data_IF_796304626760
#
_entry.id   IF_796304626760
#
_cell.length_a   1.000
_cell.length_b   1.000
_cell.length_c   1.000
_cell.angle_alpha   90.00
_cell.angle_beta   90.00
_cell.angle_gamma   90.00
#
_symmetry.space_group_name_H-M   'P 1'
#
loop_
_entity.id
_entity.type
_entity.pdbx_description
1 polymer ?
#
# COMPACT_ATOMS: atom_id res chain seq x y z
N UNK A 1 -13.36 -46.38 -57.62
CA UNK A 1 -12.05 -46.71 -57.20
C UNK A 1 -11.50 -45.63 -56.21
N UNK A 2 -11.56 -45.76 -54.86
CA UNK A 2 -10.41 -44.55 -54.13
C UNK A 2 -10.52 -43.35 -54.58
N UNK A 3 -11.74 -42.87 -53.19
CA UNK A 3 -11.33 -41.20 -52.71
C UNK A 3 -10.45 -41.36 -51.67
N UNK A 4 -9.23 -41.09 -52.11
CA UNK A 4 -8.37 -40.35 -50.68
C UNK A 4 -8.54 -39.73 -49.59
N UNK A 5 -9.40 -40.28 -49.12
CA UNK A 5 -9.07 -39.20 -47.76
C UNK A 5 -7.82 -39.38 -46.44
N UNK A 6 -7.19 -38.75 -46.61
CA UNK A 6 -6.37 -38.32 -45.67
C UNK A 6 -6.58 -38.19 -44.15
N UNK A 7 -6.73 -38.56 -43.49
CA UNK A 7 -6.87 -38.26 -41.79
C UNK A 7 -6.20 -37.15 -41.78
N UNK A 8 -6.63 -36.38 -40.73
CA UNK A 8 -6.62 -35.04 -40.00
C UNK A 8 -5.61 -35.06 -39.50
N UNK A 9 -4.11 -34.48 -39.10
CA UNK A 9 -3.54 -34.79 -38.51
C UNK A 9 -3.64 -34.84 -36.54
N UNK A 10 -4.37 -34.49 -36.44
CA UNK A 10 -5.15 -34.07 -35.23
C UNK A 10 -6.42 -35.10 -35.02
N UNK A 11 -6.35 -36.25 -35.33
CA UNK A 11 -7.36 -37.66 -35.44
C UNK A 11 -6.59 -38.45 -34.57
N UNK A 12 -5.15 -38.20 -34.51
CA UNK A 12 -4.70 -39.21 -33.26
C UNK A 12 -4.95 -39.22 -32.06
N UNK A 13 -5.04 -40.05 -31.24
CA UNK A 13 -4.95 -40.12 -30.03
C UNK A 13 -3.97 -39.47 -29.12
N UNK A 14 -2.51 -39.07 -29.41
CA UNK A 14 -1.53 -38.96 -28.96
C UNK A 14 -1.51 -37.52 -29.22
N UNK A 15 -2.59 -36.96 -29.44
CA UNK A 15 -2.89 -35.00 -29.33
C UNK A 15 -4.35 -35.04 -28.76
N UNK A 16 -4.52 -36.12 -27.89
CA UNK A 16 -6.09 -36.03 -27.29
C UNK A 16 -5.64 -35.93 -25.93
N UNK A 17 -4.12 -36.21 -25.44
CA UNK A 17 -3.45 -36.12 -24.25
C UNK A 17 -3.00 -34.71 -23.45
N UNK A 18 -3.56 -34.71 -22.24
CA UNK A 18 -3.18 -33.30 -21.72
C UNK A 18 -1.66 -33.03 -21.54
N UNK A 19 -1.23 -31.88 -21.77
CA UNK A 19 0.32 -31.66 -21.13
C UNK A 19 1.13 -31.90 -19.77
N UNK A 20 -0.20 -31.56 -18.82
CA UNK A 20 -0.13 -32.05 -17.69
C UNK A 20 -0.84 -32.98 -17.19
N UNK A 21 -0.92 -33.95 -16.73
CA UNK A 21 -1.45 -34.87 -16.54
C UNK A 21 -2.73 -34.69 -15.29
N UNK A 22 -1.92 -34.40 -14.54
CA UNK A 22 -2.67 -33.31 -13.34
C UNK A 22 -2.99 -31.87 -13.16
N UNK A 23 -3.57 -31.51 -14.58
CA UNK A 23 -4.21 -30.30 -15.16
C UNK A 23 -5.40 -30.24 -13.70
N UNK A 24 -5.63 -29.24 -13.05
CA UNK A 24 -6.38 -28.94 -11.89
C UNK A 24 -7.81 -27.88 -12.74
N UNK A 25 -7.43 -27.34 -13.91
CA UNK A 25 -8.43 -26.82 -14.56
C UNK A 25 -9.01 -27.56 -15.80
N UNK A 26 -8.72 -29.16 -15.91
CA UNK A 26 -9.22 -30.08 -16.86
C UNK A 26 -9.54 -31.00 -15.99
N UNK A 27 -9.71 -31.10 -14.71
CA UNK A 27 -10.37 -31.71 -13.28
C UNK A 27 -11.43 -31.23 -12.84
N UNK A 28 -11.50 -30.07 -13.41
CA UNK A 28 -13.28 -29.23 -13.51
C UNK A 28 -14.12 -29.05 -14.26
N UNK A 29 -14.83 -30.29 -13.48
CA UNK A 29 -16.26 -30.43 -14.75
C UNK A 29 -17.37 -29.46 -14.23
N UNK A 30 -17.54 -28.96 -15.34
CA UNK A 30 -18.59 -27.75 -15.11
C UNK A 30 -19.72 -28.30 -15.00
N UNK A 31 -20.11 -29.23 -15.69
CA UNK A 31 -21.77 -29.86 -15.73
C UNK A 31 -21.84 -30.14 -14.12
N UNK A 32 -21.05 -30.02 -12.93
CA UNK A 32 -20.96 -30.60 -11.72
C UNK A 32 -21.40 -29.36 -10.43
N UNK A 33 -21.33 -28.31 -11.52
CA UNK A 33 -22.12 -26.71 -10.95
C UNK A 33 -23.79 -26.89 -11.48
N UNK A 34 -24.03 -27.76 -12.05
CA UNK A 34 -25.64 -27.89 -12.56
C UNK A 34 -26.12 -28.88 -11.54
N UNK A 35 -26.84 -28.14 -10.32
CA UNK A 35 -27.81 -29.24 -9.38
C UNK A 35 -28.84 -29.80 -10.40
N UNK A 36 -29.52 -30.61 -10.57
CA UNK A 36 -30.32 -31.00 -11.13
C UNK A 36 -31.69 -30.97 -10.44
N UNK A 37 -32.32 -30.25 -10.65
CA UNK A 37 -33.55 -30.34 -10.00
C UNK A 37 -34.26 -30.86 -9.94
N UNK A 38 -34.67 -32.36 -9.44
CA UNK A 38 -34.86 -33.53 -9.10
C UNK A 38 -35.18 -33.94 -7.57
N UNK A 39 -36.33 -33.36 -6.97
CA UNK A 39 -37.21 -34.04 -6.35
C UNK A 39 -38.21 -34.35 -6.54
N UNK A 40 -39.20 -35.26 -6.77
CA UNK A 40 -40.26 -35.73 -6.96
C UNK A 40 -41.64 -35.26 -5.66
N UNK A 41 -41.89 -34.15 -5.56
CA UNK A 41 -42.74 -34.13 -4.53
C UNK A 41 -44.67 -34.63 -4.93
N UNK A 42 -45.18 -35.31 -4.27
CA UNK A 42 -46.09 -36.17 -4.48
C UNK A 42 -47.11 -34.83 -4.03
N UNK A 43 -48.12 -34.85 -5.47
CA UNK A 43 -49.06 -33.72 -4.95
C UNK A 43 -50.59 -34.36 -3.82
N UNK A 44 -51.09 -33.92 -3.39
CA UNK A 44 -52.57 -33.93 -2.86
C UNK A 44 -53.17 -32.83 -3.56
N UNK A 45 -54.10 -32.86 -4.72
CA UNK A 45 -55.17 -32.23 -5.44
C UNK A 45 -55.19 -31.28 -5.57
N UNK A 46 -55.06 -30.40 -6.68
CA UNK A 46 -56.20 -30.42 -7.29
C UNK A 46 -56.24 -28.82 -7.60
N UNK A 47 -54.72 -27.88 -8.14
CA UNK A 47 -54.34 -27.02 -8.82
C UNK A 47 -53.77 -26.52 -9.51
N UNK A 48 -54.00 -26.34 -11.10
CA UNK A 48 -52.96 -26.41 -12.36
C UNK A 48 -51.92 -26.44 -12.24
N UNK A 49 -51.11 -27.18 -13.22
CA UNK A 49 -49.71 -27.11 -13.39
C UNK A 49 -49.15 -25.92 -14.21
N UNK A 50 -50.08 -25.15 -14.66
CA UNK A 50 -49.78 -23.71 -15.68
C UNK A 50 -49.79 -22.96 -14.52
N UNK A 51 -49.83 -22.71 -12.98
CA UNK A 51 -49.71 -21.82 -11.95
C UNK A 51 -48.00 -21.79 -11.49
N UNK A 52 -47.72 -23.05 -11.23
CA UNK A 52 -46.41 -23.74 -10.62
C UNK A 52 -45.47 -23.03 -11.83
N UNK A 53 -45.40 -23.29 -13.13
CA UNK A 53 -44.68 -23.01 -14.54
C UNK A 53 -44.28 -21.49 -14.26
N UNK A 54 -45.50 -20.60 -14.39
CA UNK A 54 -45.14 -19.47 -14.17
C UNK A 54 -44.67 -18.53 -12.96
N UNK A 55 -44.66 -19.25 -11.63
CA UNK A 55 -43.70 -18.69 -10.97
C UNK A 55 -42.65 -19.32 -10.65
N UNK A 56 -42.03 -20.42 -11.47
CA UNK A 56 -40.79 -20.86 -11.74
C UNK A 56 -40.29 -19.56 -12.28
N UNK A 57 -40.90 -19.60 -14.02
CA UNK A 57 -40.34 -18.21 -14.53
C UNK A 57 -39.98 -17.12 -14.13
N UNK A 58 -40.92 -16.42 -13.32
CA UNK A 58 -41.39 -14.85 -12.76
C UNK A 58 -39.51 -15.22 -11.56
N UNK A 59 -39.56 -16.10 -11.14
CA UNK A 59 -38.03 -16.45 -9.95
C UNK A 59 -36.51 -16.35 -10.87
N UNK A 60 -36.95 -17.20 -12.07
CA UNK A 60 -35.81 -16.89 -12.73
C UNK A 60 -35.83 -15.35 -13.74
N UNK A 61 -36.50 -15.33 -14.19
CA UNK A 61 -36.51 -13.99 -14.46
C UNK A 61 -35.88 -12.53 -13.63
N UNK A 62 -36.76 -12.84 -12.33
CA UNK A 62 -35.55 -12.00 -10.88
C UNK A 62 -34.14 -12.69 -10.84
N UNK A 63 -33.89 -13.33 -10.64
CA UNK A 63 -32.52 -13.67 -10.76
C UNK A 63 -31.85 -13.10 -12.43
N UNK A 64 -31.96 -13.37 -13.12
CA UNK A 64 -31.17 -13.02 -14.24
C UNK A 64 -31.32 -11.44 -14.75
N UNK A 65 -32.57 -10.71 -13.54
CA UNK A 65 -32.56 -8.92 -13.99
C UNK A 65 -31.26 -8.55 -12.95
N UNK A 66 -31.60 -9.35 -11.72
CA UNK A 66 -30.09 -9.52 -10.60
C UNK A 66 -29.00 -9.39 -11.12
N UNK A 67 -28.75 -10.72 -11.97
CA UNK A 67 -27.06 -10.73 -12.07
C UNK A 67 -26.99 -9.58 -13.54
N UNK A 68 -27.87 -9.31 -14.58
CA UNK A 68 -27.57 -8.53 -15.51
C UNK A 68 -27.40 -6.96 -14.60
N UNK A 69 -27.84 -6.91 -13.88
CA UNK A 69 -27.74 -5.55 -12.79
C UNK A 69 -26.58 -5.98 -12.15
N UNK A 70 -25.64 -7.04 -11.81
CA UNK A 70 -24.59 -6.98 -10.92
C UNK A 70 -23.32 -6.61 -12.49
N UNK A 71 -23.48 -7.87 -13.55
CA UNK A 71 -22.76 -7.55 -14.71
C UNK A 71 -22.92 -6.07 -15.03
N UNK A 72 -23.69 -5.44 -15.16
CA UNK A 72 -24.01 -4.10 -15.65
C UNK A 72 -22.51 -2.87 -14.29
N UNK A 73 -22.71 -3.11 -13.47
CA UNK A 73 -22.09 -2.40 -11.99
C UNK A 73 -20.90 -3.04 -12.65
N UNK A 74 -20.32 -4.45 -12.63
CA UNK A 74 -18.40 -4.91 -12.99
C UNK A 74 -18.36 -4.24 -14.21
N UNK A 75 -19.04 -4.25 -15.60
CA UNK A 75 -18.93 -3.48 -16.80
C UNK A 75 -18.09 -2.12 -16.16
N UNK A 76 -18.61 -1.45 -15.16
CA UNK A 76 -18.91 0.06 -15.12
C UNK A 76 -17.34 0.26 -14.06
N UNK A 77 -17.43 -0.14 -13.47
CA UNK A 77 -15.95 -0.96 -12.26
C UNK A 77 -14.74 -1.33 -13.01
N UNK A 78 -14.91 -2.35 -13.89
CA UNK A 78 -13.64 -2.50 -15.02
C UNK A 78 -13.73 -1.26 -16.26
N UNK A 79 -14.23 -0.29 -16.58
CA UNK A 79 -14.15 0.61 -17.36
C UNK A 79 -13.48 1.56 -16.32
N UNK A 80 -13.81 1.97 -15.50
CA UNK A 80 -12.88 3.01 -14.39
C UNK A 80 -11.64 2.86 -13.82
N UNK A 81 -11.65 1.19 -14.18
CA UNK A 81 -10.10 0.64 -13.55
C UNK A 81 -9.44 0.77 -15.01
N UNK A 82 -9.96 1.25 -15.97
CA UNK A 82 -9.21 0.68 -17.41
C UNK A 82 -8.75 2.08 -17.43
N UNK A 83 -9.64 3.19 -17.33
CA UNK A 83 -9.42 4.61 -17.38
C UNK A 83 -8.65 5.36 -16.34
N UNK A 84 -8.74 4.47 -15.51
CA UNK A 84 -7.56 5.06 -14.54
C UNK A 84 -5.93 4.40 -14.59
N UNK A 85 -6.24 3.39 -15.08
CA UNK A 85 -4.88 2.35 -16.12
C UNK A 85 -4.02 2.94 -17.37
N UNK A 86 -5.03 3.97 -17.79
CA UNK A 86 -4.78 4.68 -19.05
C UNK A 86 -4.30 6.19 -18.35
N UNK A 87 -4.90 6.72 -17.53
CA UNK A 87 -4.57 8.22 -17.39
C UNK A 87 -3.14 7.75 -16.13
N UNK A 88 -2.89 6.75 -15.77
CA UNK A 88 -1.75 6.97 -14.87
C UNK A 88 -0.44 6.41 -16.15
N UNK A 89 -1.07 5.97 -16.77
CA UNK A 89 -0.01 5.56 -18.02
C UNK A 89 0.86 6.50 -19.45
N UNK A 90 -0.56 7.12 -19.30
CA UNK A 90 0.12 8.86 -20.56
C UNK A 90 0.12 9.47 -20.09
N UNK A 91 0.85 10.58 -18.29
CA UNK A 91 0.88 11.93 -18.33
C UNK A 91 1.82 11.89 -17.73
N UNK A 92 2.98 10.96 -18.41
CA UNK A 92 4.56 11.28 -18.56
C UNK A 92 5.09 12.33 -18.92
N UNK A 93 4.68 13.23 -19.43
CA UNK A 93 5.46 14.29 -20.76
C UNK A 93 5.55 15.78 -20.27
N UNK A 94 6.29 16.35 -19.33
CA UNK A 94 7.74 17.34 -19.64
C UNK A 94 7.18 18.60 -19.45
N UNK A 95 6.75 19.51 -18.11
CA UNK A 95 6.87 20.71 -18.41
C UNK A 95 8.28 21.47 -17.39
N UNK A 96 8.43 22.26 -17.66
CA UNK A 96 9.87 22.96 -16.62
C UNK A 96 9.66 24.35 -16.22
N UNK A 97 9.34 24.31 -14.79
CA UNK A 97 9.62 25.27 -13.97
C UNK A 97 10.48 24.80 -12.41
N UNK A 98 10.85 25.94 -11.90
CA UNK A 98 11.69 26.45 -11.11
C UNK A 98 11.26 27.08 -9.71
N UNK A 99 10.91 25.89 -9.13
CA UNK A 99 10.65 26.42 -6.98
C UNK A 99 10.38 24.92 -6.62
N UNK A 100 10.59 25.23 -5.07
CA UNK A 100 10.78 23.82 -4.12
C UNK A 100 9.00 23.77 -4.18
N UNK A 101 7.66 22.90 -5.04
CA UNK A 101 6.63 22.91 -4.74
C UNK A 101 6.63 22.20 -3.33
N UNK A 102 5.61 22.10 -2.39
CA UNK A 102 5.14 21.48 -1.64
C UNK A 102 3.61 21.01 -2.16
N UNK A 103 3.26 19.93 -0.87
CA UNK A 103 1.80 19.13 -1.43
C UNK A 103 0.91 20.18 -1.14
N UNK A 104 0.82 21.31 -0.17
CA UNK A 104 -0.14 21.83 0.03
C UNK A 104 -0.90 22.93 -1.44
N UNK A 105 0.51 23.31 -2.28
CA UNK A 105 0.42 24.23 -3.66
C UNK A 105 0.11 23.34 -4.55
N UNK A 106 0.12 22.18 -4.64
CA UNK A 106 -0.65 20.74 -5.80
C UNK A 106 -2.39 21.39 -6.07
N UNK A 107 -2.84 21.57 -7.26
CA UNK A 107 -3.94 21.60 -7.31
C UNK A 107 -4.57 20.44 -8.09
N UNK A 108 -5.75 20.47 -7.60
CA UNK A 108 -6.77 19.34 -7.63
C UNK A 108 -6.34 18.37 -8.34
N UNK A 109 -6.50 18.37 -9.75
CA UNK A 109 -6.00 17.68 -11.23
C UNK A 109 -5.05 16.44 -10.75
N UNK A 110 -3.85 17.12 -10.00
CA UNK A 110 -2.74 16.60 -10.27
C UNK A 110 -3.01 15.74 -8.85
N UNK A 111 -3.81 16.34 -7.77
CA UNK A 111 -3.95 15.27 -6.52
C UNK A 111 -5.29 13.98 -7.05
N UNK A 112 -5.92 14.85 -7.89
CA UNK A 112 -6.94 13.59 -7.35
C UNK A 112 -7.06 12.45 -7.98
N UNK A 113 -6.01 11.51 -8.58
CA UNK A 113 -5.59 10.44 -8.53
C UNK A 113 -4.84 10.28 -7.24
N UNK A 114 -4.12 10.59 -6.56
CA UNK A 114 -3.99 10.17 -4.96
C UNK A 114 -5.16 9.43 -4.30
N UNK A 115 -5.32 10.67 -4.22
CA UNK A 115 -7.32 10.85 -3.32
C UNK A 115 -8.21 9.74 -3.89
N UNK A 116 -8.43 9.53 -5.24
CA UNK A 116 -9.37 8.24 -5.66
C UNK A 116 -8.61 7.35 -5.62
N UNK A 117 -7.15 6.94 -5.52
CA UNK A 117 -7.25 5.69 -4.73
C UNK A 117 -7.22 5.46 -3.73
N UNK A 118 -7.00 6.07 -2.81
CA UNK A 118 -7.58 5.77 -1.27
C UNK A 118 -9.40 5.76 -1.29
N UNK A 119 -10.20 6.25 -2.59
CA UNK A 119 -11.52 6.15 -2.23
C UNK A 119 -11.81 4.54 -2.38
N UNK A 120 -10.66 3.55 -2.59
CA UNK A 120 -11.04 2.33 -3.21
C UNK A 120 -10.79 1.21 -2.18
N UNK A 121 -12.09 0.12 -1.50
CA UNK A 121 -12.23 -0.49 -0.42
C UNK A 121 -10.92 -1.28 0.24
N UNK A 122 -10.04 -1.76 -1.38
CA UNK A 122 -9.36 -3.02 -1.37
C UNK A 122 -7.79 -2.08 -0.49
N UNK A 123 -7.21 -1.06 -0.47
CA UNK A 123 -6.25 -0.17 0.03
C UNK A 123 -6.44 -0.35 1.66
N UNK A 124 -7.85 -0.01 2.09
CA UNK A 124 -8.37 0.07 3.68
C UNK A 124 -8.81 -0.91 4.01
N UNK A 125 -8.81 -2.19 3.51
CA UNK A 125 -9.20 -3.65 3.57
C UNK A 125 -7.64 -4.44 3.72
N UNK A 126 -6.49 -4.22 2.99
CA UNK A 126 -5.03 -4.49 3.32
C UNK A 126 -4.64 -3.74 5.10
N UNK A 127 -5.08 -2.32 4.88
CA UNK A 127 -4.36 -1.59 5.62
C UNK A 127 -5.12 -2.37 7.16
N UNK A 128 -6.22 -2.51 7.00
CA UNK A 128 -6.60 -3.28 8.23
C UNK A 128 -6.28 -4.55 8.67
N UNK A 129 -5.83 -4.77 7.74
CA UNK A 129 -6.02 -6.59 8.01
C UNK A 129 -3.82 -6.50 8.16
N UNK A 130 -3.26 -5.41 8.07
CA UNK A 130 -1.91 -5.17 9.19
C UNK A 130 -1.80 -5.64 9.81
N UNK A 131 -1.76 -6.49 11.30
CA UNK A 131 -2.27 -6.23 12.20
C UNK A 131 -1.47 -5.06 12.84
N UNK A 132 0.43 -5.58 12.25
CA UNK A 132 1.11 -5.01 13.11
C UNK A 132 1.14 -3.69 13.24
N UNK A 133 0.29 -2.78 12.13
CA UNK A 133 0.01 -1.83 11.68
C UNK A 133 -0.87 -1.33 12.75
N UNK A 134 -2.10 -1.47 12.52
CA UNK A 134 -3.25 -1.72 13.67
C UNK A 134 -3.61 -1.72 15.18
N UNK A 135 -2.73 -2.59 15.11
CA UNK A 135 -2.56 -3.49 16.67
C UNK A 135 -1.73 -2.32 17.49
N UNK A 136 -0.80 -1.84 16.71
CA UNK A 136 0.16 -1.13 17.52
C UNK A 136 -0.26 0.26 17.49
N UNK A 137 -0.97 1.26 16.62
CA UNK A 137 -1.81 2.11 17.02
C UNK A 137 -2.79 1.86 18.25
N UNK A 138 -3.64 0.84 18.44
CA UNK A 138 -4.50 0.39 19.01
C UNK A 138 -4.15 0.06 20.35
N UNK A 139 -2.99 -0.73 20.43
CA UNK A 139 -2.42 -0.72 21.50
C UNK A 139 -1.74 0.39 22.39
N UNK A 140 -1.09 1.33 21.71
CA UNK A 140 -0.86 2.29 22.61
C UNK A 140 -1.82 3.23 22.57
N UNK A 141 -3.21 3.56 21.95
CA UNK A 141 -3.94 4.29 22.36
C UNK A 141 -4.32 3.66 23.85
N UNK A 142 -5.11 2.54 23.65
CA UNK A 142 -5.66 1.44 24.70
C UNK A 142 -4.60 1.30 26.23
N UNK A 143 -3.58 1.22 25.61
CA UNK A 143 -2.66 1.23 27.12
C UNK A 143 -2.28 2.62 28.04
N UNK A 144 -2.24 3.67 26.97
CA UNK A 144 -2.37 5.16 27.54
C UNK A 144 -3.24 5.89 27.15
N UNK A 145 -4.50 5.48 28.00
CA UNK A 145 -5.57 6.23 27.50
C UNK A 145 -5.64 7.76 28.80
N UNK A 146 -5.05 7.75 29.68
CA UNK A 146 -4.45 8.84 30.65
C UNK A 146 -4.07 10.29 29.11
N UNK A 147 -3.25 9.82 27.66
CA UNK A 147 -3.05 10.80 27.28
C UNK A 147 -4.41 11.27 26.14
N UNK A 148 -5.26 10.43 26.24
CA UNK A 148 -6.52 10.77 25.76
C UNK A 148 -7.82 11.01 26.00
N UNK A 149 -7.88 10.72 27.53
CA UNK A 149 -8.98 11.02 28.45
C UNK A 149 -9.32 12.35 28.91
N UNK A 150 -10.55 12.67 28.45
CA UNK A 150 -10.74 14.16 28.56
C UNK A 150 -10.13 15.54 27.42
N UNK A 151 -9.34 14.71 26.30
CA UNK A 151 -8.87 15.75 25.51
C UNK A 151 -9.76 15.64 24.27
N UNK A 152 -9.17 16.93 23.08
CA UNK A 152 -9.64 16.76 21.87
C UNK A 152 -8.36 16.56 20.72
N UNK A 153 -8.94 15.61 19.90
CA UNK A 153 -7.84 14.73 18.88
C UNK A 153 -8.35 15.38 17.99
N UNK A 154 -6.92 15.10 16.85
CA UNK A 154 -7.19 15.13 15.64
C UNK A 154 -6.88 14.22 14.94
N UNK A 155 -7.54 13.38 14.30
CA UNK A 155 -7.18 12.37 13.09
C UNK A 155 -7.10 12.83 11.41
N UNK A 156 -5.65 13.01 11.24
CA UNK A 156 -5.12 13.56 9.74
C UNK A 156 -4.87 12.13 8.96
N UNK A 157 -5.75 12.39 7.88
CA UNK A 157 -6.15 11.19 6.97
C UNK A 157 -7.13 9.76 8.01
N UNK A 158 -8.18 10.12 7.84
CA UNK A 158 -8.86 9.64 8.78
C UNK A 158 -9.06 8.15 8.46
N UNK A 159 -9.20 7.78 7.11
CA UNK A 159 -9.49 6.65 5.99
C UNK A 159 -11.12 6.54 6.69
N UNK A 160 -11.19 4.98 7.01
CA UNK A 160 -12.03 4.29 7.43
C UNK A 160 -12.83 5.07 9.22
N UNK A 161 -11.72 5.54 9.72
CA UNK A 161 -12.09 6.42 10.92
C UNK A 161 -11.73 5.71 12.20
N UNK A 162 -10.79 4.20 11.73
CA UNK A 162 -10.04 3.00 12.75
C UNK A 162 -9.80 3.44 14.08
N UNK A 163 -8.26 4.48 13.53
CA UNK A 163 -7.84 5.57 14.84
C UNK A 163 -8.92 6.64 15.85
N UNK A 164 -9.46 7.02 15.11
CA UNK A 164 -10.71 8.20 15.51
C UNK A 164 -11.95 7.08 17.22
N UNK A 165 -11.92 5.67 16.13
CA UNK A 165 -12.68 4.99 16.80
C UNK A 165 -11.71 4.49 18.45
N UNK A 166 -10.12 4.44 18.15
CA UNK A 166 -9.94 3.97 19.33
C UNK A 166 -9.85 5.23 20.40
N UNK A 167 -9.91 6.33 19.80
CA UNK A 167 -9.07 7.27 20.22
C UNK A 167 -10.39 7.38 21.33
N UNK A 168 -11.55 7.92 20.67
CA UNK A 168 -13.39 7.36 21.30
C UNK A 168 -13.13 6.76 22.60
N UNK A 169 -13.08 5.61 22.45
CA UNK A 169 -13.12 4.35 22.82
C UNK A 169 -12.27 4.90 24.39
N UNK A 170 -11.04 5.28 24.09
CA UNK A 170 -9.56 5.47 25.20
C UNK A 170 -10.30 6.70 26.29
N UNK A 171 -11.57 7.00 25.75
CA UNK A 171 -11.79 8.14 26.51
C UNK A 171 -12.11 10.06 26.14
N UNK A 172 -11.57 10.16 24.72
CA UNK A 172 -11.15 11.59 24.06
C UNK A 172 -12.65 12.34 24.46
N UNK A 173 -12.28 13.51 24.59
CA UNK A 173 -13.93 13.87 25.08
C UNK A 173 -14.59 14.65 23.64
N UNK A 174 -13.36 14.72 22.41
CA UNK A 174 -14.17 15.30 20.80
C UNK A 174 -13.26 14.23 20.35
N UNK A 175 -12.80 13.48 19.05
CA UNK A 175 -12.55 13.33 17.78
C UNK A 175 -12.89 13.70 16.75
N UNK A 176 -12.11 14.82 16.30
CA UNK A 176 -12.21 15.04 14.98
C UNK A 176 -11.00 14.37 13.82
N UNK A 177 -12.17 14.11 12.95
CA UNK A 177 -11.45 13.19 12.00
C UNK A 177 -11.27 13.58 10.65
N UNK A 178 -10.37 14.15 9.69
CA UNK A 178 -10.07 15.00 8.41
C UNK A 178 -9.49 13.84 7.38
N UNK A 179 -10.24 13.53 6.47
CA UNK A 179 -9.43 12.77 4.98
C UNK A 179 -9.92 13.70 3.90
N UNK A 180 -9.64 13.60 3.22
CA UNK A 180 -9.75 14.50 1.61
C UNK A 180 -10.77 12.99 0.66
N UNK A 181 -10.52 11.93 0.78
CA UNK A 181 -10.70 10.88 0.03
C UNK A 181 -12.35 10.57 0.26
N UNK A 182 -12.91 9.60 -0.87
CA UNK A 182 -14.83 9.40 -0.96
C UNK A 182 -14.93 8.31 0.54
N UNK A 183 -14.06 7.91 0.61
CA UNK A 183 -14.27 6.79 2.03
C UNK A 183 -14.25 7.31 3.51
N UNK A 184 -14.17 8.87 3.45
CA UNK A 184 -14.88 9.40 4.11
C UNK A 184 -16.39 9.17 4.63
N UNK A 185 -17.31 9.15 3.55
CA UNK A 185 -18.81 8.58 3.83
C UNK A 185 -19.03 7.53 4.43
N UNK A 186 -18.06 6.48 3.85
CA UNK A 186 -18.26 5.18 5.14
C UNK A 186 -17.88 5.27 5.97
N UNK A 187 -16.85 6.00 6.71
CA UNK A 187 -16.22 6.16 7.83
C UNK A 187 -17.69 6.84 8.52
N UNK A 188 -18.50 8.11 8.03
CA UNK A 188 -19.65 8.75 8.72
C UNK A 188 -20.51 7.31 8.62
N UNK A 189 -20.55 6.41 7.90
CA UNK A 189 -22.07 4.90 8.18
C UNK A 189 -20.72 4.48 9.42
N UNK A 190 -19.74 3.85 9.19
CA UNK A 190 -19.33 3.23 10.36
C UNK A 190 -19.12 3.94 11.75
N UNK A 191 -19.24 4.96 11.88
CA UNK A 191 -19.09 6.00 13.37
C UNK A 191 -20.11 5.51 13.79
N UNK A 192 -21.58 5.97 12.99
CA UNK A 192 -23.10 5.80 13.50
C UNK A 192 -23.42 4.21 13.69
N UNK A 193 -22.99 3.23 12.90
CA UNK A 193 -23.42 1.96 13.04
C UNK A 193 -22.62 1.88 14.64
N UNK A 194 -21.82 2.14 15.29
CA UNK A 194 -20.84 2.03 16.83
C UNK A 194 -21.38 3.36 17.20
N UNK A 195 -22.32 3.85 17.43
CA UNK A 195 -22.53 4.95 18.35
C UNK A 195 -21.96 5.85 18.43
N UNK A 196 -20.70 6.08 17.87
CA UNK A 196 -19.65 7.11 17.95
C UNK A 196 -19.63 8.54 17.41
N UNK A 197 -20.83 8.81 17.17
CA UNK A 197 -21.56 10.40 16.30
C UNK A 197 -21.40 11.48 17.10
N UNK A 198 -21.55 11.15 18.28
CA UNK A 198 -21.55 12.07 19.39
C UNK A 198 -20.37 12.56 19.88
N UNK A 199 -19.21 12.20 19.45
CA UNK A 199 -18.14 11.93 20.01
C UNK A 199 -17.10 12.55 18.93
N UNK A 200 -16.96 11.75 17.54
CA UNK A 200 -16.41 11.65 16.18
C UNK A 200 -17.17 12.66 15.40
N UNK A 201 -16.23 13.85 15.00
CA UNK A 201 -16.53 14.97 13.91
C UNK A 201 -16.13 14.34 12.66
N UNK A 202 -16.28 13.70 11.35
CA UNK A 202 -15.61 13.85 10.32
C UNK A 202 -16.19 14.96 9.52
N UNK A 203 -14.62 15.12 8.57
CA UNK A 203 -14.69 16.48 7.89
C UNK A 203 -14.08 16.44 6.72
N UNK A 204 -14.79 16.28 5.65
CA UNK A 204 -14.44 15.96 4.24
C UNK A 204 -13.32 16.95 3.43
N UNK A 205 -12.03 16.82 3.25
CA UNK A 205 -10.90 17.77 2.62
C UNK A 205 -9.69 17.56 3.11
N UNK A 206 -8.76 18.33 2.72
CA UNK A 206 -7.64 18.65 2.74
C UNK A 206 -7.00 19.37 3.82
N UNK A 207 -6.48 19.07 5.04
CA UNK A 207 -6.15 19.47 6.05
C UNK A 207 -5.62 20.46 5.99
N UNK A 208 -4.89 21.13 5.22
CA UNK A 208 -4.45 22.46 4.74
C UNK A 208 -5.88 23.53 4.12
N UNK A 209 -7.20 23.06 3.94
CA UNK A 209 -8.46 23.32 3.57
C UNK A 209 -9.49 24.08 4.45
N UNK A 210 -9.49 22.76 5.32
CA UNK A 210 -10.50 22.65 6.10
C UNK A 210 -10.29 23.66 7.19
N UNK A 211 -11.67 23.83 7.82
CA UNK A 211 -11.46 24.68 9.34
C UNK A 211 -11.98 24.04 9.87
N UNK A 212 -11.66 23.54 11.37
CA UNK A 212 -12.05 23.11 12.41
C UNK A 212 -12.99 23.34 13.06
N UNK A 213 -13.42 23.03 14.10
CA UNK A 213 -14.58 23.34 14.71
C UNK A 213 -14.14 23.68 16.27
N UNK A 214 -12.59 23.73 16.04
CA UNK A 214 -12.05 23.69 17.41
C UNK A 214 -10.45 25.17 16.82
N UNK A 215 -9.97 25.69 17.38
CA UNK A 215 -8.97 26.83 17.55
C UNK A 215 -7.75 25.71 17.79
N UNK A 216 -7.68 24.85 18.62
CA UNK A 216 -6.77 24.07 19.12
C UNK A 216 -7.09 22.77 19.21
N UNK A 217 -6.04 21.74 18.83
CA UNK A 217 -6.18 20.45 19.42
C UNK A 217 -5.50 19.60 20.69
N UNK A 218 -5.18 18.88 21.21
CA UNK A 218 -4.26 18.26 22.71
C UNK A 218 -3.40 17.27 22.15
N UNK A 219 -4.26 16.55 21.15
CA UNK A 219 -3.58 15.39 20.27
C UNK A 219 -3.45 15.44 19.24
N UNK A 220 -2.49 15.16 18.16
CA UNK A 220 -2.90 14.80 16.78
C UNK A 220 -2.31 13.10 17.02
N UNK A 221 -3.07 12.47 16.15
CA UNK A 221 -2.97 11.37 15.51
C UNK A 221 -2.56 11.25 14.26
N UNK A 222 -1.85 10.06 13.61
CA UNK A 222 -1.94 10.24 12.11
C UNK A 222 -1.28 8.77 11.84
N UNK A 223 -2.03 8.35 10.67
CA UNK A 223 -1.30 7.05 9.59
C UNK A 223 -0.36 7.80 8.36
N UNK A 224 0.42 8.31 8.62
CA UNK A 224 0.92 9.17 7.26
C UNK A 224 2.26 8.12 7.00
N UNK A 225 2.37 7.30 6.92
CA UNK A 225 3.74 6.71 6.74
C UNK A 225 3.49 6.30 5.05
N UNK A 226 4.40 6.77 4.43
CA UNK A 226 4.39 5.70 3.19
C UNK A 226 5.74 4.58 2.86
N UNK A 227 5.48 3.94 1.99
CA UNK A 227 7.05 3.34 1.16
C UNK A 227 7.83 3.97 2.11
N UNK A 228 9.35 3.25 2.07
CA UNK A 228 10.32 4.02 2.65
C UNK A 228 10.22 5.20 3.78
N UNK A 229 9.08 5.05 4.55
CA UNK A 229 8.51 6.18 5.09
C UNK A 229 8.28 7.54 4.81
N UNK A 230 8.61 8.09 3.61
CA UNK A 230 8.43 9.63 3.36
C UNK A 230 7.78 9.86 1.70
N UNK A 231 7.49 8.55 1.36
CA UNK A 231 7.19 8.22 0.04
C UNK A 231 5.49 8.47 0.39
N UNK A 232 4.84 9.52 -0.85
CA UNK A 232 3.13 9.23 -0.61
C UNK A 232 3.66 11.38 0.11
N UNK A 233 4.32 11.63 0.60
CA UNK A 233 4.90 13.07 1.59
C UNK A 233 3.34 13.37 2.42
N UNK A 234 2.57 12.29 2.77
CA UNK A 234 1.69 12.65 3.93
C UNK A 234 2.22 13.45 5.16
N UNK A 235 3.36 13.22 5.65
CA UNK A 235 4.16 13.82 6.75
C UNK A 235 3.90 15.51 6.91
N UNK A 236 3.97 15.71 5.38
CA UNK A 236 3.87 17.47 5.50
C UNK A 236 2.34 17.52 5.77
N UNK A 237 1.47 17.32 5.34
CA UNK A 237 0.13 17.26 6.19
C UNK A 237 -0.20 17.55 7.70
N UNK A 238 0.63 16.32 8.68
CA UNK A 238 0.47 16.25 10.15
C UNK A 238 1.58 17.32 10.24
N UNK A 239 2.47 17.89 9.83
CA UNK A 239 3.91 18.60 9.91
C UNK A 239 3.03 20.13 10.12
N UNK A 240 2.10 20.33 8.94
CA UNK A 240 1.03 21.65 8.82
C UNK A 240 -0.01 21.47 10.35
N UNK A 241 -0.86 20.54 10.49
CA UNK A 241 -1.84 20.00 11.11
C UNK A 241 -1.15 20.44 12.22
N UNK A 242 0.03 20.22 12.90
CA UNK A 242 0.93 20.43 13.75
C UNK A 242 0.59 21.63 14.07
N UNK A 243 1.65 22.35 13.39
CA UNK A 243 2.29 24.15 13.09
C UNK A 243 0.89 24.68 13.44
N UNK A 244 -0.42 24.72 12.83
CA UNK A 244 -1.88 25.39 12.92
C UNK A 244 -2.28 25.01 13.95
N UNK A 245 -3.10 23.64 14.30
CA UNK A 245 -3.88 23.32 15.27
C UNK A 245 -3.41 22.45 16.26
N UNK A 246 -2.01 22.28 16.54
CA UNK A 246 -1.50 21.89 17.79
C UNK A 246 -1.79 23.16 19.00
N UNK A 247 -2.40 22.91 20.00
CA UNK A 247 -1.94 23.43 21.57
C UNK A 247 -0.66 23.44 22.09
N UNK A 248 -0.44 24.23 22.89
CA UNK A 248 1.27 24.50 23.19
C UNK A 248 1.16 23.46 24.43
N UNK A 249 2.00 22.59 24.46
CA UNK A 249 2.20 21.11 25.28
C UNK A 249 1.68 19.94 24.65
N UNK A 250 0.65 20.38 23.66
CA UNK A 250 -0.01 19.45 22.74
C UNK A 250 1.28 18.00 22.36
N UNK A 251 0.97 16.90 22.10
CA UNK A 251 1.38 15.93 21.48
C UNK A 251 1.05 15.07 19.97
N UNK A 252 2.09 14.67 19.04
CA UNK A 252 1.92 13.95 17.66
C UNK A 252 1.85 12.66 18.27
N UNK A 253 1.06 12.08 17.57
CA UNK A 253 1.54 10.39 17.47
C UNK A 253 1.09 10.03 15.94
N UNK A 254 2.37 8.67 15.69
CA UNK A 254 3.60 8.05 16.42
C UNK A 254 4.42 9.75 16.41
N UNK A 255 5.16 9.75 17.74
CA UNK A 255 6.28 10.64 17.56
C UNK A 255 7.27 10.65 17.18
N UNK A 256 8.07 9.91 17.03
CA UNK A 256 9.65 9.23 16.74
C UNK A 256 9.09 8.13 15.78
N UNK A 257 10.20 8.46 14.80
CA UNK A 257 10.12 7.49 13.59
C UNK A 257 12.21 7.42 13.37
N UNK A 258 12.14 6.38 12.79
CA UNK A 258 13.93 6.15 11.73
C UNK A 258 13.49 5.11 10.53
N UNK A 259 14.31 5.45 9.89
CA UNK A 259 14.42 5.34 8.49
C UNK A 259 15.81 4.22 8.96
N UNK A 260 16.19 2.93 8.27
CA UNK A 260 17.49 2.49 8.50
C UNK A 260 17.97 1.45 6.94
N UNK A 261 19.09 1.13 6.93
CA UNK A 261 19.45 0.56 5.66
C UNK A 261 20.27 -1.07 5.38
N UNK A 262 19.93 -2.29 5.34
CA UNK A 262 20.84 -3.28 5.05
C UNK A 262 21.21 -3.37 4.07
N UNK A 263 22.28 -4.36 3.84
CA UNK A 263 22.72 -4.55 2.46
C UNK A 263 22.25 -6.51 2.49
N UNK A 264 21.68 -6.52 1.23
CA UNK A 264 21.23 -7.76 0.60
C UNK A 264 21.78 -8.37 -0.42
N UNK A 265 22.10 -9.90 -0.16
CA UNK A 265 22.47 -10.92 -1.24
C UNK A 265 21.52 -11.43 -1.38
N UNK A 266 21.05 -11.27 -3.07
CA UNK A 266 20.42 -12.32 -3.42
C UNK A 266 20.24 -12.31 -5.69
N UNK A 267 21.40 -13.35 -5.37
CA UNK A 267 21.69 -13.69 -6.68
C UNK A 267 20.85 -13.86 -7.43
N UNK A 268 19.63 -14.67 -6.92
CA UNK A 268 18.94 -15.42 -8.27
C UNK A 268 17.92 -14.17 -8.25
N UNK A 269 17.14 -13.23 -7.62
CA UNK A 269 16.36 -12.44 -7.86
C UNK A 269 16.75 -11.16 -8.53
N UNK A 270 18.11 -10.87 -8.32
CA UNK A 270 19.08 -9.89 -8.86
C UNK A 270 19.26 -10.28 -10.74
N UNK A 271 18.98 -11.83 -10.67
CA UNK A 271 19.11 -12.67 -12.07
C UNK A 271 18.32 -12.21 -13.06
N UNK A 272 16.64 -12.72 -12.27
CA UNK A 272 15.35 -12.71 -12.83
C UNK A 272 15.28 -11.05 -12.91
N UNK A 273 15.84 -9.74 -12.31
CA UNK A 273 15.54 -8.79 -13.08
C UNK A 273 16.02 -8.02 -13.67
N UNK A 274 17.82 -8.14 -13.49
CA UNK A 274 18.50 -7.64 -14.77
C UNK A 274 18.89 -8.18 -15.74
N UNK A 275 19.64 -9.77 -15.47
CA UNK A 275 19.88 -10.51 -16.58
C UNK A 275 19.23 -11.44 -17.75
N UNK A 276 17.94 -11.32 -17.10
CA UNK A 276 16.61 -11.48 -17.90
C UNK A 276 16.73 -10.79 -19.14
N UNK A 277 16.74 -9.53 -19.21
CA UNK A 277 16.76 -8.57 -20.35
C UNK A 277 18.16 -9.22 -21.32
N UNK A 278 19.22 -9.60 -20.99
CA UNK A 278 20.44 -10.41 -21.83
C UNK A 278 20.14 -11.17 -22.67
N UNK A 279 18.94 -11.87 -22.90
CA UNK A 279 18.06 -13.19 -23.17
C UNK A 279 16.64 -12.95 -23.16
N UNK A 280 16.11 -12.16 -24.07
CA UNK A 280 14.50 -12.39 -23.72
C UNK A 280 13.92 -13.23 -25.08
N UNK A 281 13.74 -14.72 -24.32
CA UNK A 281 13.06 -15.61 -25.92
C UNK A 281 14.22 -15.58 -27.13
N UNK A 282 15.40 -15.48 -26.77
CA UNK A 282 16.41 -15.70 -28.35
C UNK A 282 16.86 -13.63 -28.66
N UNK A 283 15.74 -12.81 -28.29
CA UNK A 283 16.73 -11.50 -28.54
C UNK A 283 16.88 -10.58 -27.12
N UNK A 284 18.12 -9.52 -27.42
CA UNK A 284 18.81 -9.19 -26.35
C UNK A 284 18.01 -7.79 -26.44
N UNK A 285 17.41 -7.40 -25.01
CA UNK A 285 16.80 -6.47 -24.63
C UNK A 285 17.52 -5.63 -23.62
N UNK A 286 18.70 -5.41 -23.44
CA UNK A 286 19.71 -5.27 -22.58
C UNK A 286 19.97 -4.18 -21.91
N UNK A 287 19.19 -2.94 -23.65
CA UNK A 287 18.83 -1.89 -23.12
C UNK A 287 17.78 -1.02 -21.94
N UNK A 288 16.53 -2.18 -21.83
CA UNK A 288 15.98 -2.41 -20.63
C UNK A 288 16.45 -1.90 -19.04
N UNK A 289 17.81 -2.59 -18.87
CA UNK A 289 18.44 -2.41 -17.83
C UNK A 289 18.10 -0.95 -16.93
N UNK A 290 18.48 -0.17 -18.02
CA UNK A 290 18.74 1.02 -17.97
C UNK A 290 17.57 1.85 -16.92
N UNK A 291 16.13 0.81 -17.52
CA UNK A 291 14.91 1.31 -17.14
C UNK A 291 14.24 1.20 -15.84
N UNK A 292 14.80 -0.48 -15.39
CA UNK A 292 14.35 -0.65 -14.56
C UNK A 292 15.55 -1.24 -12.79
N UNK A 293 16.58 -0.70 -13.26
CA UNK A 293 17.67 -0.40 -12.12
C UNK A 293 17.18 1.13 -11.57
N UNK A 294 17.13 1.95 -12.11
CA UNK A 294 16.47 3.45 -11.37
C UNK A 294 15.07 3.03 -10.61
N UNK A 295 14.54 2.16 -11.13
CA UNK A 295 12.88 1.53 -10.20
C UNK A 295 13.34 1.03 -8.93
N UNK A 296 13.39 1.77 -7.90
CA UNK A 296 13.24 1.17 -6.31
C UNK A 296 12.41 0.19 -6.21
N UNK A 297 12.22 -1.08 -6.06
CA UNK A 297 10.98 -2.36 -5.35
C UNK A 297 10.53 -2.54 -4.27
N UNK A 298 9.30 -2.04 -4.08
CA UNK A 298 8.59 -2.53 -3.13
C UNK A 298 8.74 -3.60 -2.99
N UNK A 299 8.99 -4.57 -1.90
CA UNK A 299 9.25 -6.02 -1.53
C UNK A 299 9.50 -6.45 -0.17
N UNK A 300 8.90 -8.13 0.34
CA UNK A 300 9.07 -8.38 1.35
C UNK A 300 10.51 -8.64 1.12
N UNK A 301 11.44 -8.28 1.81
CA UNK A 301 12.83 -9.29 1.82
C UNK A 301 13.00 -10.38 2.59
N UNK A 302 13.60 -11.79 2.15
CA UNK A 302 13.78 -12.70 3.33
C UNK A 302 14.57 -12.67 4.10
N UNK A 303 15.02 -12.37 5.51
CA UNK A 303 15.85 -12.23 6.52
C UNK A 303 17.00 -13.19 6.21
N UNK A 304 17.30 -14.01 5.75
CA UNK A 304 18.40 -14.70 5.63
C UNK A 304 19.31 -14.52 4.64
N UNK A 305 18.26 -13.51 3.33
CA UNK A 305 19.42 -13.14 2.44
C UNK A 305 20.29 -11.58 3.09
N UNK A 306 19.98 -10.93 3.98
CA UNK A 306 20.77 -9.92 4.91
C UNK A 306 22.38 -10.47 5.42
N UNK A 307 22.73 -9.78 4.91
CA UNK A 307 24.58 -9.77 4.73
C UNK A 307 24.92 -8.86 5.92
N UNK A 308 24.59 -7.83 5.92
CA UNK A 308 24.85 -7.07 6.70
C UNK A 308 23.97 -6.38 8.14
N UNK A 309 24.79 -5.98 9.64
CA UNK A 309 23.78 -5.11 10.35
C UNK A 309 23.36 -4.19 9.86
N UNK A 310 22.08 -3.44 10.44
CA UNK A 310 21.78 -2.66 9.70
C UNK A 310 22.41 -1.41 10.26
N UNK A 311 22.03 0.43 9.71
CA UNK A 311 22.39 1.09 9.97
C UNK A 311 21.25 2.17 9.72
N UNK A 312 21.20 3.04 10.90
CA UNK A 312 20.23 4.29 11.13
C UNK A 312 20.75 5.32 10.01
N UNK A 313 19.99 6.01 9.16
CA UNK A 313 20.34 6.99 8.29
C UNK A 313 19.34 8.21 8.27
N UNK A 314 18.29 8.38 9.07
CA UNK A 314 17.12 9.39 9.70
C UNK A 314 16.69 9.06 11.15
N UNK A 315 16.72 9.95 11.61
CA UNK A 315 15.49 10.46 12.76
C UNK A 315 15.00 11.05 12.41
N UNK A 316 13.45 11.02 12.85
CA UNK A 316 12.31 12.32 12.59
C UNK A 316 11.85 12.23 13.91
N UNK A 317 11.37 13.70 15.04
CA UNK A 317 10.82 13.59 15.77
C UNK A 317 9.84 14.85 15.22
N UNK A 318 8.37 13.99 15.25
CA UNK A 318 7.04 14.99 14.87
C UNK A 318 7.09 15.85 15.46
N UNK A 319 7.49 16.34 16.78
CA UNK A 319 7.67 17.35 17.40
C UNK A 319 8.24 18.96 17.02
N UNK A 320 9.44 18.25 16.58
CA UNK A 320 10.65 19.12 16.52
C UNK A 320 10.87 19.47 14.66
N UNK A 321 10.76 18.51 14.25
CA UNK A 321 10.71 18.35 12.80
C UNK A 321 10.12 19.17 11.94
N UNK A 322 10.52 19.81 10.55
CA UNK A 322 10.27 21.00 9.48
C UNK A 322 10.57 19.91 8.48
N UNK A 323 9.82 20.57 7.57
CA UNK A 323 9.38 20.25 6.36
C UNK A 323 10.67 19.88 5.06
N UNK A 324 11.43 21.14 5.82
CA UNK A 324 12.64 21.25 5.04
C UNK A 324 13.89 20.31 5.46
N UNK A 325 13.70 19.49 6.56
CA UNK A 325 14.04 18.19 7.29
C UNK A 325 14.32 17.11 6.84
N UNK A 326 13.00 16.90 5.85
CA UNK A 326 12.43 15.75 5.05
C UNK A 326 12.80 15.30 4.06
N UNK A 327 13.96 16.88 3.15
CA UNK A 327 14.93 16.04 2.80
C UNK A 327 16.13 16.15 3.03
N UNK A 328 17.16 14.92 2.67
CA UNK A 328 18.26 14.95 3.78
C UNK A 328 19.31 14.12 2.52
N UNK A 329 20.77 14.06 3.28
CA UNK A 329 21.72 13.53 3.12
C UNK A 329 22.55 12.62 4.12
N UNK A 330 22.73 11.59 4.10
CA UNK A 330 23.41 10.84 5.67
C UNK A 330 24.24 10.22 5.11
N UNK A 331 25.43 9.99 5.69
CA UNK A 331 26.58 8.80 5.56
C UNK A 331 26.49 7.86 6.33
N UNK A 332 26.65 6.34 5.99
CA UNK A 332 26.18 4.76 6.54
C UNK A 332 27.05 4.64 6.32
N UNK A 333 27.30 3.62 7.61
CA UNK A 333 28.37 1.97 7.31
C UNK A 333 27.79 0.97 7.72
N UNK A 334 27.46 -0.17 6.39
CA UNK A 334 27.10 -1.42 7.20
C UNK A 334 27.55 -2.42 6.58
N UNK A 335 27.89 -3.02 8.70
CA UNK A 335 28.85 -3.82 9.22
C UNK A 335 28.74 -4.91 8.36
N UNK A 336 29.46 -5.81 7.45
CA UNK A 336 29.20 -7.13 6.93
C UNK A 336 29.02 -7.93 7.99
N UNK A 337 28.19 -9.09 7.90
CA UNK A 337 28.23 -10.60 8.99
C UNK A 337 28.29 -11.31 8.18
N UNK A 338 28.49 -11.48 6.56
CA UNK A 338 28.53 -13.00 6.30
C UNK A 338 29.79 -12.34 4.76
N UNK A 339 30.45 -13.05 3.82
CA UNK A 339 30.98 -12.97 2.80
C UNK A 339 29.63 -13.93 1.94
N UNK A 340 29.59 -12.71 0.87
CA UNK A 340 28.72 -13.01 -0.54
C UNK A 340 28.84 -11.84 -1.27
N UNK A 341 27.92 -11.74 -1.99
CA UNK A 341 27.83 -10.98 -3.30
C UNK A 341 26.30 -9.92 -3.12
N UNK A 342 26.99 -8.70 -2.74
CA UNK A 342 25.93 -7.56 -2.44
C UNK A 342 25.39 -6.67 -3.68
N UNK A 343 24.20 -7.62 -4.15
CA UNK A 343 23.53 -7.17 -4.70
C UNK A 343 22.33 -5.88 -4.83
N UNK A 344 21.59 -5.80 -3.46
CA UNK A 344 21.22 -4.84 -3.45
C UNK A 344 21.40 -4.10 -1.74
N UNK A 345 20.74 -2.61 -1.65
CA UNK A 345 20.36 -2.63 -0.41
C UNK A 345 19.11 -2.03 -0.47
N UNK A 346 18.41 -2.67 0.84
CA UNK A 346 17.32 -2.49 1.54
C UNK A 346 17.10 -1.72 2.76
N UNK A 347 15.76 -0.23 2.16
CA UNK A 347 15.48 0.65 3.42
C UNK A 347 13.96 0.12 4.28
N UNK A 348 14.31 0.36 5.07
CA UNK A 348 12.85 -0.05 5.86
C UNK A 348 12.95 1.02 7.17
N UNK A 349 11.73 1.31 8.16
CA UNK A 349 11.31 2.39 9.11
C UNK A 349 10.90 1.24 10.02
N UNK A 350 11.54 2.39 11.21
CA UNK A 350 10.65 1.96 12.52
C UNK A 350 10.25 3.08 13.30
N UNK A 351 8.73 2.61 13.84
CA UNK A 351 7.88 3.47 14.31
C UNK A 351 8.08 3.68 16.10
N UNK A 352 8.42 4.51 16.65
CA UNK A 352 8.22 4.15 18.38
C UNK A 352 6.41 5.80 18.42
N UNK A 353 6.35 4.86 20.19
CA UNK A 353 5.34 5.82 20.77
C UNK A 353 6.34 6.43 21.81
N UNK A 354 6.18 7.30 22.44
CA UNK A 354 7.52 7.33 23.12
C UNK A 354 6.78 8.10 24.09
N UNK A 355 6.47 9.55 23.55
CA UNK A 355 6.37 10.80 24.84
C UNK A 355 4.85 10.64 26.03
N UNK A 356 5.40 10.87 26.64
CA UNK A 356 4.03 10.56 27.79
C UNK A 356 3.50 9.03 28.31
N UNK A 357 4.24 8.27 27.21
CA UNK A 357 3.67 6.54 27.58
C UNK A 357 4.45 6.06 28.87
N UNK A 358 2.84 5.43 29.65
CA UNK A 358 3.49 4.54 30.91
C UNK A 358 3.77 3.40 29.76
N UNK A 359 3.14 2.53 28.71
CA UNK A 359 3.45 1.91 28.40
C UNK A 359 3.91 2.11 26.15
N UNK A 360 5.47 2.01 26.29
CA UNK A 360 5.80 2.42 25.05
C UNK A 360 5.75 1.69 23.91
N UNK A 361 4.98 1.72 23.14
CA UNK A 361 4.86 0.96 21.65
C UNK A 361 5.47 0.91 20.81
N UNK A 362 6.36 0.06 20.02
CA UNK A 362 7.37 0.14 18.72
C UNK A 362 6.39 -0.80 18.18
N UNK A 363 6.71 -0.47 16.68
CA UNK A 363 6.70 -1.99 15.58
C UNK A 363 7.78 -1.63 14.21
N UNK A 364 8.42 -2.35 13.63
CA UNK A 364 9.42 -2.13 12.69
C UNK A 364 9.14 -3.02 11.39
N UNK A 365 9.13 -2.23 10.19
CA UNK A 365 8.41 -2.77 9.10
C UNK A 365 10.23 -3.66 8.70
N UNK A 366 11.18 -3.98 9.35
CA UNK A 366 12.20 -4.23 9.21
C UNK A 366 12.19 -6.24 8.29
N UNK A 367 13.11 -6.51 7.44
CA UNK A 367 13.24 -7.57 7.45
C UNK A 367 13.07 -8.94 8.08
N UNK A 368 13.66 -8.45 9.52
CA UNK A 368 13.54 -9.44 10.58
C UNK A 368 12.53 -9.50 11.71
N UNK A 369 11.23 -8.31 11.38
CA UNK A 369 10.52 -7.84 11.91
C UNK A 369 8.90 -8.96 10.73
N UNK A 370 8.05 -9.16 11.70
CA UNK A 370 6.79 -9.74 11.24
C UNK A 370 6.29 -8.77 9.83
N UNK A 371 5.57 -9.15 8.94
CA UNK A 371 6.07 -8.03 7.47
C UNK A 371 4.25 -7.35 7.79
N UNK A 372 4.54 -6.00 7.27
CA UNK A 372 3.82 -5.48 6.89
C UNK A 372 3.30 -5.03 5.65
N UNK A 373 2.15 -4.11 5.48
CA UNK A 373 2.38 -4.04 3.84
C UNK A 373 2.72 -2.92 3.17
N UNK A 374 3.93 -2.32 4.17
CA UNK A 374 4.57 -1.31 3.68
C UNK A 374 6.07 -1.79 2.98
N UNK A 375 5.96 -3.47 3.51
CA UNK A 375 7.12 -4.70 3.04
C UNK A 375 8.35 -3.58 3.37
N UNK A 376 9.68 -3.90 2.29
CA UNK A 376 10.95 -2.61 2.48
C UNK A 376 11.21 -2.31 1.22
N UNK A 377 11.82 -1.26 0.85
CA UNK A 377 11.91 -0.55 -0.22
C UNK A 377 13.69 -1.07 -0.72
N UNK A 378 13.52 -1.68 -2.04
CA UNK A 378 15.17 -2.65 -2.41
C UNK A 378 15.24 -1.53 -3.41
N UNK A 379 16.79 -0.88 -3.35
CA UNK A 379 17.28 -0.58 -3.94
C UNK A 379 18.49 -1.36 -4.95
N UNK A 380 18.13 -1.97 -5.98
CA UNK A 380 19.15 -2.88 -6.95
C UNK A 380 20.35 -2.47 -7.50
N UNK A 381 21.68 -2.63 -6.97
CA UNK A 381 22.85 -2.34 -7.25
C UNK A 381 22.86 -2.95 -9.22
N UNK A 382 23.30 -1.78 -10.15
CA UNK A 382 23.45 -2.27 -11.08
C UNK A 382 24.75 -3.53 -11.24
N UNK A 383 26.18 -2.87 -10.57
CA UNK A 383 26.63 -4.00 -10.54
C UNK A 383 26.91 -4.45 -8.66
N UNK A 384 26.48 -5.97 -9.01
CA UNK A 384 26.87 -6.44 -7.58
C UNK A 384 28.13 -6.28 -7.52
N UNK A 385 28.69 -6.34 -6.13
CA UNK A 385 30.45 -6.88 -5.86
C UNK A 385 30.20 -7.74 -4.65
N UNK A 386 31.75 -8.22 -4.41
CA UNK A 386 31.87 -9.01 -3.56
C UNK A 386 31.90 -8.85 -2.21
N UNK A 387 31.70 -9.38 -1.17
CA UNK A 387 31.82 -8.59 0.05
C UNK A 387 32.47 -9.63 1.60
N UNK A 388 33.09 -9.19 2.33
CA UNK A 388 33.82 -10.14 3.16
C UNK A 388 33.43 -9.51 4.20
N UNK A 389 32.66 -10.77 5.39
CA UNK A 389 32.17 -10.86 6.37
C UNK A 389 33.33 -10.15 7.77
N UNK A 390 32.83 -8.95 8.40
CA UNK A 390 33.24 -8.10 8.87
C UNK A 390 34.24 -6.68 8.27
N UNK A 391 33.87 -6.98 7.16
CA UNK A 391 34.07 -5.50 6.17
C UNK A 391 32.96 -4.64 6.37
N UNK A 392 33.58 -2.96 6.52
CA UNK A 392 32.67 -1.77 6.77
C UNK A 392 32.29 -1.39 5.72
N UNK A 393 31.36 -1.19 4.99
CA UNK A 393 30.38 -0.97 3.67
C UNK A 393 30.23 0.36 3.91
N UNK A 394 31.41 1.79 3.47
CA UNK A 394 30.60 2.58 4.18
C UNK A 394 29.84 3.35 2.37
N UNK A 395 28.98 4.25 2.79
CA UNK A 395 28.31 4.76 1.63
C UNK A 395 27.50 6.52 2.13
N UNK A 396 26.81 6.84 0.87
CA UNK A 396 26.37 7.97 1.53
C UNK A 396 24.82 8.00 0.90
N UNK A 397 23.71 7.80 1.31
CA UNK A 397 22.56 8.33 0.56
C UNK A 397 21.91 9.60 0.57
N UNK A 398 21.33 9.73 -0.48
CA UNK A 398 20.53 11.40 -0.51
C UNK A 398 18.90 11.47 -0.55
N UNK A 399 17.91 12.03 0.25
CA UNK A 399 16.67 11.56 -0.50
C UNK A 399 16.21 12.97 -0.86
N UNK A 400 15.24 13.27 -2.00
CA UNK A 400 15.03 14.44 -2.06
C UNK A 400 13.34 14.05 -2.50
N UNK A 401 12.39 14.82 -2.75
CA UNK A 401 10.89 15.05 -3.25
C UNK A 401 11.45 15.56 -4.51
N UNK A 402 10.62 14.51 -5.60
CA UNK A 402 10.55 14.88 -6.51
C UNK A 402 9.49 16.46 -7.35
N UNK A 403 10.55 17.24 -7.66
CA UNK A 403 9.77 18.24 -7.79
C UNK A 403 8.71 18.69 -8.53
N UNK A 404 8.94 17.54 -9.85
CA UNK A 404 7.72 17.67 -10.66
C UNK A 404 6.66 16.40 -10.03
N UNK A 405 6.98 15.76 -9.28
CA UNK A 405 5.98 14.88 -8.41
C UNK A 405 5.91 14.84 -6.97
N UNK A 406 5.52 15.81 -6.28
CA UNK A 406 5.50 15.74 -4.56
C UNK A 406 5.51 14.92 -4.11
N UNK A 407 4.50 13.81 -4.29
CA UNK A 407 4.69 12.97 -3.34
C UNK A 407 5.93 11.62 -3.98
N UNK A 408 6.02 11.56 -5.45
CA UNK A 408 7.43 10.65 -5.45
C UNK A 408 8.68 11.19 -4.91
N UNK A 409 9.42 10.37 -4.34
CA UNK A 409 10.45 10.50 -4.16
C UNK A 409 11.92 9.90 -4.48
N UNK A 410 13.06 10.60 -5.00
CA UNK A 410 14.31 10.81 -5.10
C UNK A 410 15.40 10.11 -4.65
N UNK A 411 15.89 8.96 -4.48
CA UNK A 411 16.67 8.42 -3.70
C UNK A 411 18.41 8.34 -4.61
N UNK A 412 19.25 9.00 -4.02
CA UNK A 412 20.52 8.51 -4.29
C UNK A 412 21.68 8.09 -3.39
N UNK A 413 21.82 6.56 -4.44
CA UNK A 413 22.81 5.99 -3.13
C UNK A 413 24.43 6.28 -3.71
N UNK A 414 25.02 6.16 -3.47
CA UNK A 414 26.80 6.11 -2.99
C UNK A 414 27.31 4.92 -2.57
N UNK A 415 27.74 3.72 -3.04
CA UNK A 415 28.45 2.93 -2.63
C UNK A 415 28.97 2.05 -3.52
N UNK A 416 30.29 1.82 -2.72
CA UNK A 416 31.59 1.06 -3.71
C UNK A 416 31.71 1.81 -5.15
N UNK A 417 32.18 3.33 -4.71
CA UNK A 417 32.49 4.16 -5.91
C UNK A 417 31.30 4.32 -6.79
N UNK A 418 30.37 3.62 -6.66
CA UNK A 418 29.09 3.71 -7.71
C UNK A 418 28.27 4.58 -7.34
N UNK A 419 27.34 5.09 -7.94
CA UNK A 419 26.47 6.16 -7.89
C UNK A 419 25.21 5.98 -8.60
N UNK A 420 24.09 5.99 -7.82
CA UNK A 420 23.06 5.34 -8.56
C UNK A 420 21.49 6.14 -8.05
N UNK A 421 20.83 6.55 -8.71
CA UNK A 421 19.83 7.70 -7.91
C UNK A 421 18.62 6.62 -8.73
N UNK A 422 17.55 6.43 -7.35
CA UNK A 422 16.39 5.49 -8.04
C UNK A 422 15.20 6.64 -7.94
N UNK A 423 14.22 6.58 -8.48
CA UNK A 423 13.02 6.95 -8.30
C UNK A 423 11.54 5.80 -7.60
N UNK A 424 10.75 6.36 -6.56
CA UNK A 424 10.08 5.66 -5.85
C UNK A 424 8.87 6.18 -6.18
N UNK A 425 7.84 5.36 -7.04
CA UNK A 425 6.55 6.22 -8.11
C UNK A 425 5.59 5.48 -7.29
#
# INVERSE_FOLDING_TARGET
MNSIYNPVPWDKDEYLKPVLEDDLLLQFDVEDLYEPVSTPFSYPNGLSESASVVEKLKHMEARALSAEAALARAREDLQKMKQFAQDFVMNVDVRTCSSTTTIADLQEDEDGVYFSSYGHYGIHEEMLKDKVRTESYRDFIYQNPHIFKDKVVLDVGCGTGILSMFAAKAGAKKVIAVDQSEILYQAMDIIRLNKLEDTIVLIKGKIEEVSLPVEKVDVIISEWMGYFLLFESMLDSVLYAKSKYLAKGGSVYPDICTISLVAVSDVSKHADRIAFWDDVYGFNMSCMKKAVIPEAVVEVVDHKTLISDSCDIKHIDCHTTSISDLEFSSDFTLRTTKTAMCTAVAGYFDIYFEKNCHNRVVFSTGPQSTKTHWKQTVFLLEKPFPVKAGEALKGKITVHKNKKDPRSLIVTLTLNSSTQTYSLQ
#
